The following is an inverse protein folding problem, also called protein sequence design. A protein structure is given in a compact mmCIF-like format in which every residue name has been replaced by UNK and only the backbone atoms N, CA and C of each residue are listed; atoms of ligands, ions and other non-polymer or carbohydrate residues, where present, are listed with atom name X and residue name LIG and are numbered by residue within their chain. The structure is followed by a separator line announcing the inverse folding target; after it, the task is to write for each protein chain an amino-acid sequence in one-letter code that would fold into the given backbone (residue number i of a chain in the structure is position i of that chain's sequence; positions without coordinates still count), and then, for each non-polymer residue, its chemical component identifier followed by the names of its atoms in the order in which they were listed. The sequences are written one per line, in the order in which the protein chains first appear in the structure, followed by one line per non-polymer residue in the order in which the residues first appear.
data_IF_408470490638
#
_entry.id   IF_408470490638
#
_cell.length_a   1.000
_cell.length_b   1.000
_cell.length_c   1.000
_cell.angle_alpha   90.00
_cell.angle_beta   90.00
_cell.angle_gamma   90.00
#
_symmetry.space_group_name_H-M   'P 1'
#
loop_
_entity.id
_entity.type
_entity.pdbx_description
1 polymer ?
#
# COMPACT_ATOMS: atom_id res chain seq x y z
N UNK A 1 -9.69 24.97 -15.70
CA UNK A 1 -8.34 24.19 -16.13
C UNK A 1 -9.19 23.11 -14.29
N UNK A 2 -9.69 22.13 -14.96
CA UNK A 2 -10.99 21.74 -13.81
C UNK A 2 -10.92 20.23 -13.47
N UNK A 3 -9.87 19.55 -12.74
CA UNK A 3 -10.35 18.41 -12.32
C UNK A 3 -9.58 17.02 -13.32
N UNK A 4 -8.79 17.11 -12.55
CA UNK A 4 -8.14 15.39 -12.89
C UNK A 4 -8.21 14.66 -11.34
N UNK A 5 -9.33 14.31 -10.77
CA UNK A 5 -9.32 13.79 -9.40
C UNK A 5 -8.71 12.53 -9.61
N UNK A 6 -7.98 12.41 -9.24
CA UNK A 6 -7.64 11.04 -9.47
C UNK A 6 -7.61 10.41 -8.01
N UNK A 7 -8.73 9.77 -7.87
CA UNK A 7 -8.98 8.84 -5.94
C UNK A 7 -7.81 8.13 -5.52
N UNK A 8 -7.39 8.58 -4.88
CA UNK A 8 -5.96 8.12 -3.92
C UNK A 8 -6.34 7.67 -2.69
N UNK A 9 -6.23 6.66 -2.35
CA UNK A 9 -6.76 6.14 -0.74
C UNK A 9 -5.01 5.67 0.30
N UNK A 10 -5.29 6.28 1.21
CA UNK A 10 -4.26 5.36 2.41
C UNK A 10 -4.06 4.02 2.37
N UNK A 11 -3.07 3.32 2.45
CA UNK A 11 -2.81 2.17 2.42
C UNK A 11 -3.16 1.27 3.42
N UNK A 12 -3.47 2.03 4.46
CA UNK A 12 -4.08 1.67 6.20
C UNK A 12 -5.82 1.70 5.59
N UNK A 13 -6.06 2.14 4.84
CA UNK A 13 -7.28 2.35 4.16
C UNK A 13 -7.63 1.07 3.71
N UNK A 14 -6.61 0.14 2.70
CA UNK A 14 -6.98 -0.62 1.80
C UNK A 14 -7.34 -1.85 2.80
N UNK A 15 -8.77 -2.58 1.97
CA UNK A 15 -9.25 -3.61 2.88
C UNK A 15 -8.56 -4.63 2.90
N UNK A 16 -8.41 -5.41 3.64
CA UNK A 16 -7.25 -7.04 3.47
C UNK A 16 -7.82 -7.74 2.65
N UNK A 17 -7.06 -8.42 2.00
CA UNK A 17 -7.35 -8.87 0.66
C UNK A 17 -7.73 -7.73 -0.78
N UNK A 18 -7.72 -6.65 -0.79
CA UNK A 18 -7.55 -5.69 -2.12
C UNK A 18 -6.15 -5.43 -2.23
N UNK A 19 -6.33 -5.11 -3.84
CA UNK A 19 -4.88 -4.93 -4.36
C UNK A 19 -4.99 -3.17 -4.77
N UNK A 20 -4.00 -2.99 -4.84
CA UNK A 20 -3.43 -1.21 -5.62
C UNK A 20 -2.39 -1.17 -5.94
N UNK A 21 -2.39 0.48 -6.55
CA UNK A 21 -0.53 0.60 -6.93
C UNK A 21 -0.54 1.97 -6.35
N UNK A 22 1.09 1.42 -5.90
CA UNK A 22 1.27 2.73 -4.94
C UNK A 22 1.09 4.31 -6.10
N UNK A 23 0.69 5.42 -5.68
CA UNK A 23 0.22 6.08 -6.39
C UNK A 23 1.55 7.45 -5.66
N UNK A 24 1.61 7.22 -4.39
CA UNK A 24 2.43 8.64 -3.56
C UNK A 24 3.18 8.05 -2.46
N UNK A 25 4.04 8.29 -1.90
CA UNK A 25 4.76 7.87 -0.89
C UNK A 25 5.45 9.24 -0.31
N UNK A 26 4.73 9.64 1.03
CA UNK A 26 4.53 10.52 1.65
C UNK A 26 5.76 10.47 2.73
N UNK A 27 6.74 9.30 2.92
CA UNK A 27 6.97 9.24 4.32
C UNK A 27 8.32 10.16 4.10
N UNK A 28 8.95 10.48 5.34
CA UNK A 28 10.17 11.05 5.16
C UNK A 28 11.74 10.30 5.36
N UNK A 29 12.30 11.13 4.83
CA UNK A 29 13.77 11.05 5.38
C UNK A 29 14.26 9.41 5.19
N UNK A 30 15.09 8.69 5.62
CA UNK A 30 15.72 7.23 5.68
C UNK A 30 14.91 6.19 5.26
N UNK A 31 12.94 6.62 5.83
CA UNK A 31 12.69 5.62 6.10
C UNK A 31 11.61 5.52 4.54
N UNK A 32 11.70 6.53 3.68
CA UNK A 32 11.45 6.44 2.32
C UNK A 32 12.78 5.94 1.43
N UNK A 33 13.50 5.71 1.68
CA UNK A 33 14.90 5.47 0.86
C UNK A 33 14.83 3.75 1.46
N UNK A 34 14.36 3.63 2.55
CA UNK A 34 14.49 1.84 3.39
C UNK A 34 13.38 1.12 2.44
N UNK A 35 11.84 1.74 2.03
CA UNK A 35 10.79 1.32 1.57
C UNK A 35 11.25 1.19 0.18
N UNK A 36 11.49 2.17 -0.53
CA UNK A 36 12.19 1.84 -1.98
C UNK A 36 12.93 1.03 -2.14
N UNK A 37 14.15 0.71 -1.48
CA UNK A 37 15.11 -0.35 -1.29
C UNK A 37 14.21 -1.62 -1.75
N UNK A 38 13.35 -1.96 -0.61
CA UNK A 38 12.18 -2.73 -0.14
C UNK A 38 11.36 -3.19 -1.43
N UNK A 39 11.85 -2.07 -2.37
CA UNK A 39 10.60 -2.46 -3.10
C UNK A 39 9.02 -1.82 -3.75
N UNK A 40 8.99 -1.25 -2.45
CA UNK A 40 7.72 -0.23 -2.10
C UNK A 40 7.78 1.24 -2.90
N UNK A 41 7.83 1.00 -4.29
CA UNK A 41 7.99 2.43 -5.31
C UNK A 41 6.85 2.80 -5.92
N UNK A 42 6.55 4.28 -5.49
CA UNK A 42 5.71 4.82 -6.79
C UNK A 42 5.61 3.68 -8.05
N UNK A 43 4.30 3.17 -8.36
CA UNK A 43 3.53 2.27 -9.80
C UNK A 43 4.06 0.94 -9.11
N UNK A 44 4.42 0.83 -8.22
CA UNK A 44 4.26 -1.18 -7.95
C UNK A 44 3.07 -1.25 -7.25
N UNK A 45 2.80 -2.60 -7.46
CA UNK A 45 1.39 -2.95 -7.25
C UNK A 45 1.72 -3.62 -5.62
N UNK A 46 0.48 -3.21 -5.26
CA UNK A 46 0.47 -3.59 -3.86
C UNK A 46 -0.69 -4.18 -3.23
N UNK A 47 -0.15 -5.23 -2.13
CA UNK A 47 -1.82 -6.11 -1.42
C UNK A 47 -1.86 -6.21 -0.33
N UNK A 48 -2.72 -5.41 0.29
CA UNK A 48 -3.20 -5.75 2.30
C UNK A 48 -3.58 -7.35 1.99
N UNK A 49 -2.15 -7.71 2.57
CA UNK A 49 -2.31 -9.35 2.91
C UNK A 49 -2.93 -9.81 4.05
N UNK A 50 -2.78 -8.69 5.59
CA UNK A 50 -3.54 -9.06 6.58
C UNK A 50 -3.32 -7.91 7.28
N UNK A 51 -4.62 -7.58 8.17
CA UNK A 51 -4.78 -6.28 9.43
C UNK A 51 -4.68 -7.11 10.56
N UNK A 52 -3.37 -6.52 11.42
CA UNK A 52 -3.98 -6.60 13.40
C UNK A 52 -5.58 -6.78 13.56
N UNK A 53 -5.67 -7.31 14.48
CA UNK A 53 -6.84 -7.03 14.78
C UNK A 53 -6.85 -5.86 15.86
N UNK A 54 -5.91 -5.43 16.26
CA UNK A 54 -5.59 -4.30 17.05
C UNK A 54 -5.56 -2.91 16.22
N UNK A 55 -5.22 -2.90 14.43
CA UNK A 55 -5.36 -1.66 13.49
C UNK A 55 -4.25 -1.76 13.21
N UNK A 56 -2.89 -2.04 13.82
CA UNK A 56 -1.79 -2.13 13.47
C UNK A 56 -0.44 -3.71 14.10
N UNK A 57 0.58 -3.65 13.08
CA UNK A 57 1.06 -3.28 12.00
C UNK A 57 0.41 -4.03 10.86
N UNK A 58 0.17 -3.74 9.42
CA UNK A 58 -0.60 -4.02 8.30
C UNK A 58 0.60 -4.45 7.55
N UNK A 59 0.24 -5.77 7.15
CA UNK A 59 0.97 -6.85 6.18
C UNK A 59 0.75 -6.02 4.73
N UNK A 60 1.12 -5.96 3.62
CA UNK A 60 1.21 -5.97 2.62
C UNK A 60 2.44 -7.06 1.52
N UNK A 61 1.37 -7.10 0.90
CA UNK A 61 2.40 -7.72 -0.14
C UNK A 61 3.15 -6.63 -1.62
N UNK A 62 4.03 -7.62 -1.92
CA UNK A 62 4.81 -6.56 -3.00
C UNK A 62 6.11 -6.91 -3.75
N UNK A 63 5.56 -6.75 -5.08
CA UNK A 63 6.90 -7.65 -5.53
C UNK A 63 6.69 -9.06 -5.35
N UNK A 64 5.89 -9.83 -4.38
CA UNK A 64 6.40 -11.32 -3.71
C UNK A 64 6.62 -11.34 -2.62
N UNK A 65 7.17 -10.26 -1.83
CA UNK A 65 7.68 -9.77 -0.33
C UNK A 65 6.75 -9.38 0.44
N UNK A 66 6.40 -9.79 1.64
CA UNK A 66 5.86 -9.12 2.44
C UNK A 66 6.32 -7.75 3.51
N UNK A 67 5.72 -6.92 3.18
CA UNK A 67 6.25 -5.89 4.16
C UNK A 67 5.29 -5.63 5.48
N UNK A 68 5.53 -5.74 6.19
CA UNK A 68 4.64 -5.19 7.65
C UNK A 68 5.37 -3.81 8.13
N UNK A 69 3.87 -2.95 7.35
CA UNK A 69 3.98 -1.43 7.84
C UNK A 69 3.50 -0.85 9.13
N UNK A 70 3.79 0.02 9.80
CA UNK A 70 2.93 0.54 11.17
C UNK A 70 1.78 1.28 10.25
N UNK A 71 0.72 1.72 11.08
CA UNK A 71 -0.75 1.95 10.07
C UNK A 71 -0.28 3.74 10.84
N UNK A 72 0.65 4.14 11.23
CA UNK A 72 1.47 5.46 11.13
C UNK A 72 1.90 5.81 9.44
N UNK A 73 2.67 4.74 9.09
CA UNK A 73 3.36 4.68 7.98
C UNK A 73 2.91 4.58 6.94
N UNK A 74 2.05 3.40 7.07
CA UNK A 74 0.36 3.19 6.32
C UNK A 74 -0.33 4.51 5.53
N UNK A 75 -0.73 5.63 6.70
CA UNK A 75 -1.50 6.28 6.49
C UNK A 75 -0.57 7.69 5.48
N UNK A 76 0.76 7.44 5.83
CA UNK A 76 1.60 8.28 4.59
C UNK A 76 1.85 7.74 3.60
N UNK A 77 1.30 6.94 2.86
CA UNK A 77 1.35 6.11 1.64
C UNK A 77 0.36 6.19 0.34
N UNK A 78 -0.37 6.71 -0.31
CA UNK A 78 -1.23 6.76 -1.14
C UNK A 78 -1.32 5.60 -1.95
N UNK A 79 -2.03 4.90 -2.63
CA UNK A 79 -2.14 4.16 -3.42
C UNK A 79 -3.48 4.24 -4.51
N UNK A 80 -3.69 4.07 -5.18
CA UNK A 80 -5.06 3.56 -6.15
C UNK A 80 -5.26 2.07 -5.92
N UNK A 81 -6.61 2.04 -5.47
CA UNK A 81 -7.42 1.06 -5.71
C UNK A 81 -7.39 0.44 -7.02
N UNK A 82 -6.94 -1.06 -6.79
CA UNK A 82 -7.14 -1.73 -8.15
C UNK A 82 -8.41 -2.87 -7.43
N UNK A 83 -9.55 -2.80 -8.22
CA UNK A 83 -10.48 -3.26 -8.35
C UNK A 83 -10.07 -4.96 -9.16
N UNK A 84 -9.13 -6.40 -8.41
CA UNK A 84 -8.84 -6.74 -9.36
C UNK A 84 -9.17 -8.73 -8.49
N UNK A 85 -10.82 -8.55 -8.35
CA UNK A 85 -11.24 -9.64 -8.18
C UNK A 85 -10.67 -11.35 -8.53
N UNK A 86 -9.02 -10.70 -8.50
CA UNK A 86 -8.76 -12.17 -9.51
C UNK A 86 -7.93 -13.27 -8.39
N UNK A 87 -7.87 -14.14 -8.09
CA UNK A 87 -7.15 -15.25 -7.42
C UNK A 87 -6.69 -14.76 -5.84
N UNK A 88 -7.13 -16.24 -5.16
CA UNK A 88 -6.64 -16.56 -4.37
C UNK A 88 -7.05 -18.28 -4.55
N UNK A 89 -6.55 -18.73 -5.41
CA UNK A 89 -6.44 -20.08 -5.53
C UNK A 89 -5.02 -20.32 -4.63
N UNK A 90 -4.90 -21.47 -3.91
CA UNK A 90 -3.93 -21.46 -2.71
C UNK A 90 -5.12 -22.45 -1.70
#
# INVERSE_FOLDING_TARGET
MSSEQASTIALSDLAVGASGYVASVELGGLLRRRIFDLGMVPGTTVRCVRKSPAGNPIAFAVRGSTIALRTEDAQLIRAHLRNDAQGMEG
#
